data_IF_164175126003
#
_entry.id   IF_164175126003
#
_cell.length_a   1.000
_cell.length_b   1.000
_cell.length_c   1.000
_cell.angle_alpha   90.00
_cell.angle_beta   90.00
_cell.angle_gamma   90.00
#
_symmetry.space_group_name_H-M   'P 1'
#
loop_
_entity.id
_entity.type
_entity.pdbx_description
1 polymer ?
#
# COMPACT_ATOMS: atom_id res chain seq x y z
N UNK A 1 19.68 -21.62 -10.18
CA UNK A 1 19.11 -20.26 -11.23
C UNK A 1 18.25 -21.26 -11.93
N UNK A 2 16.68 -21.31 -11.53
CA UNK A 2 15.86 -21.82 -12.57
C UNK A 2 15.12 -20.11 -13.00
N UNK A 3 14.85 -20.26 -14.32
CA UNK A 3 14.49 -18.92 -14.53
C UNK A 3 12.50 -19.25 -15.16
N UNK A 4 11.97 -18.77 -13.85
CA UNK A 4 10.81 -18.35 -13.97
C UNK A 4 10.13 -18.70 -15.14
N UNK A 5 8.92 -19.38 -15.50
CA UNK A 5 8.20 -20.32 -16.93
C UNK A 5 7.36 -19.31 -17.28
N UNK A 6 7.15 -18.99 -18.51
CA UNK A 6 5.80 -18.21 -18.65
C UNK A 6 4.25 -18.74 -18.22
N UNK A 7 3.91 -18.15 -16.98
CA UNK A 7 2.79 -18.37 -16.64
C UNK A 7 2.51 -17.32 -15.76
N UNK A 8 2.87 -15.97 -16.20
CA UNK A 8 3.14 -14.77 -15.26
C UNK A 8 2.56 -14.53 -13.85
N UNK A 9 2.56 -14.15 -13.00
CA UNK A 9 2.13 -13.73 -11.81
C UNK A 9 2.66 -11.72 -11.99
N UNK A 10 3.00 -11.61 -12.86
CA UNK A 10 3.15 -10.21 -12.97
C UNK A 10 2.39 -9.67 -12.83
N UNK A 11 2.39 -8.55 -12.29
CA UNK A 11 1.25 -7.00 -12.31
C UNK A 11 0.86 -6.62 -14.23
N UNK A 12 -0.61 -6.48 -14.07
CA UNK A 12 -0.56 -6.85 -15.52
C UNK A 12 -0.05 -5.89 -16.12
N UNK A 13 0.48 -6.21 -17.77
CA UNK A 13 1.07 -5.28 -18.19
C UNK A 13 0.47 -4.36 -19.01
N UNK A 14 0.87 -2.78 -18.45
CA UNK A 14 0.02 -2.25 -18.35
C UNK A 14 0.61 -0.61 -18.62
N UNK A 15 0.78 0.69 -18.69
CA UNK A 15 1.24 1.81 -18.78
C UNK A 15 0.47 2.04 -17.25
N UNK A 16 1.75 3.13 -16.51
CA UNK A 16 0.89 3.83 -15.35
C UNK A 16 2.13 2.93 -14.09
N UNK A 17 3.00 2.03 -14.42
CA UNK A 17 3.96 2.03 -13.36
C UNK A 17 5.47 2.65 -13.26
N UNK A 18 6.76 2.61 -12.43
CA UNK A 18 7.77 3.28 -12.40
C UNK A 18 8.36 2.06 -13.44
N UNK A 19 8.81 3.31 -15.34
CA UNK A 19 9.50 2.41 -16.17
C UNK A 19 8.51 2.20 -17.08
N UNK A 20 7.06 2.38 -17.41
CA UNK A 20 6.08 2.28 -18.11
C UNK A 20 5.35 3.07 -18.31
N UNK A 21 5.41 4.27 -17.81
CA UNK A 21 4.48 5.52 -18.09
C UNK A 21 4.30 5.95 -19.34
N UNK A 22 3.65 6.18 -20.09
CA UNK A 22 3.32 7.16 -21.21
C UNK A 22 3.88 8.83 -21.50
N UNK A 23 4.10 9.69 -22.14
CA UNK A 23 3.96 11.05 -21.87
C UNK A 23 3.56 11.74 -20.93
N UNK A 24 2.40 11.38 -21.44
CA UNK A 24 0.57 12.24 -20.69
C UNK A 24 0.54 11.76 -19.06
N UNK A 25 1.25 10.26 -18.76
CA UNK A 25 1.15 9.86 -17.42
C UNK A 25 2.60 10.53 -16.87
N UNK A 26 3.54 10.85 -17.72
CA UNK A 26 4.99 11.22 -16.97
C UNK A 26 4.69 12.63 -16.74
N UNK A 27 3.91 13.34 -17.43
CA UNK A 27 3.34 14.89 -17.15
C UNK A 27 2.50 15.18 -15.61
N UNK A 28 1.64 14.48 -15.86
CA UNK A 28 0.75 14.09 -14.92
C UNK A 28 1.26 13.76 -13.53
N UNK A 29 2.09 12.53 -13.38
CA UNK A 29 2.95 12.60 -12.22
C UNK A 29 3.77 13.64 -11.86
N UNK A 30 4.55 14.49 -12.61
CA UNK A 30 5.02 15.77 -12.42
C UNK A 30 4.25 16.77 -11.96
N UNK A 31 2.91 16.90 -12.31
CA UNK A 31 2.49 17.87 -11.47
C UNK A 31 1.75 17.02 -10.12
N UNK A 32 1.31 16.06 -9.98
CA UNK A 32 1.07 15.60 -8.85
C UNK A 32 2.11 15.88 -7.95
N UNK A 33 3.62 15.12 -8.05
CA UNK A 33 4.41 15.87 -7.13
C UNK A 33 4.55 17.48 -7.08
N UNK A 34 4.76 18.20 -7.63
CA UNK A 34 4.24 19.77 -7.85
C UNK A 34 3.52 20.01 -6.52
N UNK A 35 2.49 19.98 -6.67
CA UNK A 35 1.34 19.53 -5.90
C UNK A 35 1.61 18.75 -4.05
N UNK A 36 1.91 18.28 -4.26
CA UNK A 36 2.18 17.35 -3.14
C UNK A 36 3.22 17.64 -2.35
N UNK A 37 4.48 18.54 -3.24
CA UNK A 37 5.57 19.46 -2.29
C UNK A 37 5.21 20.59 -1.70
N UNK A 38 4.12 21.69 -2.90
CA UNK A 38 3.59 22.95 -2.07
C UNK A 38 2.91 22.80 -1.07
N UNK A 39 1.97 21.33 -1.02
CA UNK A 39 1.20 20.81 -0.23
C UNK A 39 2.24 20.52 1.39
N UNK A 40 3.14 19.75 1.43
CA UNK A 40 4.30 19.70 2.22
C UNK A 40 5.28 20.69 2.51
N UNK A 41 5.12 21.92 2.04
CA UNK A 41 5.96 23.23 2.04
C UNK A 41 4.78 23.95 2.64
N UNK A 42 3.80 24.02 2.86
CA UNK A 42 2.81 25.63 3.04
C UNK A 42 1.97 25.20 3.97
N UNK A 43 1.41 23.25 3.44
CA UNK A 43 0.24 23.36 3.92
C UNK A 43 -1.21 23.34 3.09
N UNK A 44 -0.75 23.83 1.58
CA UNK A 44 -1.94 24.09 0.94
C UNK A 44 -1.03 24.48 -0.26
N UNK A 45 -2.11 24.00 -1.78
CA UNK A 45 -1.96 24.11 -3.21
C UNK A 45 -2.78 24.95 -3.46
N UNK A 46 -2.43 25.91 -4.91
CA UNK A 46 -3.41 26.66 -5.55
C UNK A 46 -3.12 25.64 -7.09
N UNK A 47 -4.27 24.82 -7.17
CA UNK A 47 -4.49 24.03 -8.88
C UNK A 47 -5.42 24.88 -9.46
N UNK A 48 -6.11 24.50 -10.79
CA UNK A 48 -6.52 24.98 -11.84
C UNK A 48 -8.37 24.29 -11.30
N UNK A 49 -9.05 25.08 -11.00
CA UNK A 49 -10.49 25.13 -11.05
C UNK A 49 -10.85 23.38 -11.24
N UNK A 50 -11.04 23.57 -12.54
CA UNK A 50 -11.40 22.48 -13.26
C UNK A 50 -10.95 21.06 -13.10
N UNK A 51 -9.71 20.97 -11.98
CA UNK A 51 -9.69 19.70 -11.26
C UNK A 51 -10.16 19.70 -9.68
N UNK A 52 -10.86 20.33 -9.41
CA UNK A 52 -11.61 20.28 -7.77
C UNK A 52 -13.04 20.38 -8.18
N UNK A 53 -13.52 20.94 -10.08
CA UNK A 53 -15.13 20.72 -10.63
C UNK A 53 -15.23 19.52 -10.79
N UNK A 54 -14.24 18.69 -11.12
CA UNK A 54 -14.31 17.11 -12.25
C UNK A 54 -13.96 15.99 -11.15
N UNK A 55 -13.32 16.37 -10.01
CA UNK A 55 -13.86 15.63 -8.48
C UNK A 55 -15.13 15.78 -7.77
N UNK A 56 -15.21 17.21 -7.91
CA UNK A 56 -16.68 16.94 -7.35
C UNK A 56 -17.75 16.40 -8.18
N UNK A 57 -17.90 16.45 -9.39
CA UNK A 57 -18.61 15.75 -10.26
C UNK A 57 -18.32 14.13 -10.18
N UNK A 58 -17.36 13.71 -10.29
CA UNK A 58 -17.26 12.12 -9.67
C UNK A 58 -17.83 11.83 -8.77
N UNK A 59 -17.67 12.51 -7.59
CA UNK A 59 -18.01 12.56 -5.94
C UNK A 59 -19.95 12.39 -5.92
N UNK A 60 -20.04 13.66 -7.00
CA UNK A 60 -21.63 13.78 -6.92
C UNK A 60 -23.03 12.72 -7.76
N UNK A 61 -22.32 12.04 -9.00
CA UNK A 61 -22.55 11.51 -9.75
C UNK A 61 -22.45 9.79 -9.66
N UNK A 62 -21.95 9.61 -8.31
CA UNK A 62 -21.90 8.34 -7.62
C UNK A 62 -23.43 7.54 -7.38
N UNK A 63 -24.37 7.66 -7.70
CA UNK A 63 -25.69 7.08 -8.30
C UNK A 63 -25.84 5.58 -8.49
N UNK A 64 -24.16 4.90 -9.29
CA UNK A 64 -23.93 3.51 -9.80
C UNK A 64 -23.20 3.02 -8.60
N UNK A 65 -23.19 1.81 -8.47
CA UNK A 65 -22.26 0.57 -7.83
C UNK A 65 -21.30 1.52 -7.24
N UNK A 66 -21.17 1.92 -6.35
CA UNK A 66 -19.68 2.40 -5.54
C UNK A 66 -19.69 2.15 -4.46
N UNK A 67 -18.66 1.25 -4.10
CA UNK A 67 -18.68 0.79 -2.54
C UNK A 67 -19.19 2.03 -1.36
N UNK A 68 -19.99 1.39 -0.26
CA UNK A 68 -20.09 2.40 0.69
C UNK A 68 -19.00 3.51 1.37
N UNK A 69 -17.50 2.55 1.45
CA UNK A 69 -16.49 3.18 1.49
C UNK A 69 -16.18 4.59 0.59
N UNK A 70 -16.19 4.01 -0.75
CA UNK A 70 -15.81 5.44 -1.67
C UNK A 70 -16.85 6.41 -1.53
N UNK A 71 -18.03 5.98 -1.11
CA UNK A 71 -19.26 7.03 -1.21
C UNK A 71 -18.89 7.94 0.65
N UNK A 72 -18.38 7.38 1.41
CA UNK A 72 -18.30 8.32 2.41
C UNK A 72 -16.61 9.02 2.44
N UNK A 73 -15.83 8.57 1.39
CA UNK A 73 -15.01 9.35 1.14
C UNK A 73 -15.06 10.51 0.38
N UNK A 74 -16.04 10.35 -0.65
CA UNK A 74 -16.51 11.58 -1.31
C UNK A 74 -17.35 12.00 -0.86
N UNK A 75 -17.75 12.29 0.53
CA UNK A 75 -19.07 12.99 1.69
C UNK A 75 -18.52 13.74 2.49
N UNK A 76 -16.23 14.16 3.03
CA UNK A 76 -15.62 13.90 4.17
C UNK A 76 -14.32 14.89 3.19
N UNK A 77 -13.75 15.55 3.40
CA UNK A 77 -12.54 16.20 2.95
C UNK A 77 -12.66 17.85 1.73
N UNK A 78 -11.89 17.34 0.93
CA UNK A 78 -12.31 18.91 -0.20
C UNK A 78 -13.68 18.56 -1.00
N UNK A 79 -14.38 17.75 -1.16
CA UNK A 79 -15.17 17.31 -1.48
C UNK A 79 -16.60 17.62 -1.40
N UNK A 80 -16.80 18.25 -0.14
CA UNK A 80 -18.54 18.40 0.52
C UNK A 80 -18.65 19.24 -0.31
N UNK A 81 -20.11 19.07 -0.91
CA UNK A 81 -20.95 20.33 -1.08
C UNK A 81 -20.61 21.65 -0.84
N UNK A 82 -20.26 22.66 -1.66
CA UNK A 82 -20.29 23.94 -1.67
C UNK A 82 -18.50 24.31 -1.13
N UNK A 83 -17.73 23.42 -1.26
CA UNK A 83 -16.41 23.75 -1.26
C UNK A 83 -15.88 24.20 -2.09
N UNK A 84 -16.24 23.61 -3.39
CA UNK A 84 -15.02 24.17 -4.62
C UNK A 84 -15.53 25.52 -4.59
N UNK A 85 -16.50 26.47 -4.81
CA UNK A 85 -16.72 28.28 -4.76
C UNK A 85 -16.09 28.57 -3.49
N UNK A 86 -16.08 28.22 -2.38
CA UNK A 86 -14.82 28.52 -1.21
C UNK A 86 -13.55 28.59 -1.87
N UNK A 87 -12.95 27.03 -2.35
CA UNK A 87 -11.79 27.26 -2.66
C UNK A 87 -11.22 28.67 -4.25
N UNK A 88 -12.15 28.43 -5.23
CA UNK A 88 -11.99 29.92 -5.72
C UNK A 88 -12.03 31.14 -4.87
N UNK A 89 -12.69 31.26 -3.92
CA UNK A 89 -12.94 32.55 -3.18
C UNK A 89 -11.42 32.82 -2.84
N UNK A 90 -11.25 31.44 -1.76
CA UNK A 90 -9.34 31.59 -1.12
C UNK A 90 -8.46 31.50 -1.91
N UNK A 91 -8.68 31.29 -2.99
CA UNK A 91 -7.60 31.37 -4.31
C UNK A 91 -7.76 32.99 -4.73
N UNK A 92 -8.85 33.17 -4.76
CA UNK A 92 -9.06 34.17 -5.50
C UNK A 92 -8.01 35.84 -3.98
N UNK A 93 -8.67 35.28 -2.80
CA UNK A 93 -8.22 36.12 -1.93
C UNK A 93 -6.97 36.00 -1.32
N UNK A 94 -6.38 35.00 -2.09
CA UNK A 94 -4.48 35.02 -2.08
C UNK A 94 -4.04 35.48 -2.99
N UNK A 95 -5.12 35.96 -4.19
CA UNK A 95 -4.38 36.65 -5.07
C UNK A 95 -4.12 36.11 -6.55
N UNK A 96 -5.22 34.66 -6.73
CA UNK A 96 -4.59 34.31 -7.95
C UNK A 96 -5.41 34.37 -9.02
N UNK A 97 -5.43 34.24 -10.07
CA UNK A 97 -6.25 34.48 -11.16
C UNK A 97 -8.06 33.89 -11.02
N UNK A 98 -8.87 34.44 -11.58
CA UNK A 98 -9.88 33.58 -11.97
C UNK A 98 -9.98 32.00 -12.54
N UNK A 99 -10.58 30.99 -11.92
CA UNK A 99 -10.28 29.67 -12.58
C UNK A 99 -9.03 29.06 -11.82
N UNK A 100 -8.71 29.28 -10.76
CA UNK A 100 -7.82 28.68 -9.93
C UNK A 100 -8.49 28.18 -8.39
N UNK A 101 -8.15 27.30 -7.61
CA UNK A 101 -8.76 26.63 -6.50
C UNK A 101 -7.97 26.48 -5.27
N UNK A 102 -7.99 26.77 -4.46
CA UNK A 102 -7.10 26.71 -3.00
C UNK A 102 -7.51 25.22 -2.68
N UNK A 103 -6.37 24.20 -2.37
CA UNK A 103 -6.51 22.89 -1.62
C UNK A 103 -5.52 23.21 -0.45
N UNK A 104 -6.60 23.15 0.75
CA UNK A 104 -5.75 22.71 2.17
C UNK A 104 -5.46 22.11 2.99
N UNK A 105 -4.44 21.30 3.65
CA UNK A 105 -4.16 20.52 4.04
C UNK A 105 -5.25 20.09 5.36
N UNK A 106 -5.52 21.03 6.33
CA UNK A 106 -6.30 21.38 7.26
C UNK A 106 -7.46 20.99 7.10
N UNK A 107 -8.05 21.11 5.84
CA UNK A 107 -9.60 20.08 5.25
C UNK A 107 -9.08 18.75 5.86
N UNK A 108 -8.19 18.38 5.55
CA UNK A 108 -8.39 16.55 6.11
C UNK A 108 -8.10 16.50 7.16
N UNK A 109 -7.82 17.72 7.98
CA UNK A 109 -7.05 17.04 9.56
C UNK A 109 -6.17 17.12 9.85
N UNK A 110 -5.12 17.16 9.17
CA UNK A 110 -3.68 17.28 8.88
C UNK A 110 -2.82 18.65 9.05
N UNK A 111 -1.83 18.46 9.25
CA UNK A 111 -0.58 19.59 9.28
C UNK A 111 0.44 19.12 8.28
N UNK A 112 1.43 20.03 8.13
CA UNK A 112 2.34 20.18 7.46
C UNK A 112 3.62 19.14 8.02
N UNK A 113 4.01 19.39 9.59
CA UNK A 113 4.55 18.74 10.51
C UNK A 113 4.42 17.44 10.37
N UNK A 114 3.05 16.89 10.46
CA UNK A 114 2.95 15.24 10.10
C UNK A 114 2.71 14.74 8.88
N UNK A 115 2.56 15.47 7.64
CA UNK A 115 2.42 15.06 6.57
C UNK A 115 4.18 14.33 5.94
N UNK A 116 4.94 15.61 6.15
CA UNK A 116 6.19 15.21 5.85
C UNK A 116 6.79 13.74 5.92
N UNK A 117 6.73 13.66 7.26
CA UNK A 117 7.06 12.59 8.05
C UNK A 117 6.08 11.31 7.54
N UNK A 118 4.87 11.35 7.50
CA UNK A 118 4.13 10.39 6.47
C UNK A 118 4.73 9.70 5.31
N UNK A 119 4.55 11.04 4.35
CA UNK A 119 5.36 10.68 2.72
C UNK A 119 5.96 9.54 2.48
N UNK A 120 7.65 9.72 3.35
CA UNK A 120 8.37 8.96 3.89
C UNK A 120 8.21 7.74 4.20
N UNK A 121 8.06 7.86 5.79
CA UNK A 121 7.41 6.91 6.36
C UNK A 121 7.08 5.80 5.28
N UNK A 122 5.90 6.51 4.66
CA UNK A 122 5.24 4.97 3.66
C UNK A 122 6.00 4.57 2.62
N UNK A 123 6.38 5.81 1.93
CA UNK A 123 7.55 4.66 1.09
C UNK A 123 8.41 3.95 1.33
N UNK A 124 8.87 3.79 2.57
CA UNK A 124 9.59 2.69 3.52
C UNK A 124 10.95 2.39 2.10
N UNK A 125 11.49 1.25 1.41
CA UNK A 125 11.87 1.09 0.65
C UNK A 125 11.43 0.61 -0.55
N UNK A 126 10.22 1.35 -0.91
CA UNK A 126 9.39 1.21 -2.29
C UNK A 126 9.85 2.58 -3.52
N UNK A 127 9.88 2.10 -4.45
CA UNK A 127 10.13 3.81 -5.32
C UNK A 127 9.60 4.86 -4.51
N UNK A 128 9.53 5.89 -4.91
CA UNK A 128 8.63 7.07 -4.26
C UNK A 128 7.50 7.12 -5.34
N UNK A 129 7.92 7.26 -6.72
CA UNK A 129 6.69 7.30 -7.51
C UNK A 129 6.07 6.05 -7.33
N UNK A 130 6.29 5.04 -7.11
CA UNK A 130 5.73 3.44 -7.25
C UNK A 130 4.04 3.93 -6.03
N UNK A 131 4.46 4.55 -4.99
CA UNK A 131 3.47 5.26 -3.74
C UNK A 131 2.63 5.80 -4.46
N UNK A 132 2.70 7.05 -4.96
CA UNK A 132 2.13 7.68 -5.50
C UNK A 132 1.40 7.33 -6.66
N UNK A 133 1.70 6.77 -7.54
CA UNK A 133 1.36 6.15 -8.86
C UNK A 133 0.17 4.84 -8.67
N UNK A 134 0.05 4.74 -7.30
CA UNK A 134 -1.07 3.54 -6.72
C UNK A 134 -1.68 4.53 -6.71
N UNK A 135 -1.80 5.32 -5.82
CA UNK A 135 -3.17 6.33 -5.47
C UNK A 135 -3.68 7.26 -6.74
N UNK A 136 -2.55 7.32 -7.76
CA UNK A 136 -3.52 8.08 -9.33
C UNK A 136 -3.64 6.79 -9.82
N UNK A 137 -3.79 5.56 -10.49
CA UNK A 137 -3.84 4.36 -10.84
C UNK A 137 -5.33 4.55 -10.26
N UNK A 138 -5.57 4.22 -9.16
CA UNK A 138 -6.54 3.93 -8.40
C UNK A 138 -7.94 5.02 -8.86
N UNK A 139 -7.42 6.10 -9.01
CA UNK A 139 -8.08 7.32 -9.07
C UNK A 139 -8.12 7.62 -10.81
N UNK A 140 -8.05 6.85 -11.57
CA UNK A 140 -8.09 7.10 -13.05
C UNK A 140 -7.29 7.76 -13.65
N UNK A 141 -6.19 8.65 -13.11
CA UNK A 141 -6.05 9.56 -13.50
C UNK A 141 -6.10 11.32 -12.86
N UNK A 142 -7.41 11.46 -12.03
CA UNK A 142 -8.07 12.90 -11.34
C UNK A 142 -6.87 12.63 -10.52
N UNK A 143 -5.83 14.05 -10.65
CA UNK A 143 -4.95 14.57 -9.79
C UNK A 143 -5.85 14.49 -8.19
N UNK A 144 -6.60 15.53 -8.28
CA UNK A 144 -7.26 15.88 -6.62
C UNK A 144 -8.02 14.82 -6.19
N UNK A 145 -8.52 13.88 -6.82
CA UNK A 145 -9.17 12.97 -6.38
C UNK A 145 -7.79 11.87 -5.87
N UNK A 146 -6.78 11.88 -6.39
CA UNK A 146 -5.47 10.98 -6.38
C UNK A 146 -5.06 11.59 -4.59
N UNK A 147 -4.61 12.88 -4.78
CA UNK A 147 -4.37 13.21 -3.38
C UNK A 147 -5.05 13.21 -2.40
N UNK A 148 -6.58 13.55 -2.12
CA UNK A 148 -7.33 13.34 -1.25
C UNK A 148 -7.51 12.06 -1.05
N UNK A 149 -7.75 10.78 -1.57
CA UNK A 149 -7.25 9.69 -1.00
C UNK A 149 -5.69 8.93 -0.64
N UNK A 150 -4.42 9.72 -1.25
CA UNK A 150 -3.55 9.80 -0.53
C UNK A 150 -3.44 10.27 1.30
N UNK A 151 -3.85 11.47 1.03
CA UNK A 151 -3.50 12.27 2.43
C UNK A 151 -4.85 11.60 3.20
N UNK A 152 -6.21 10.78 3.23
CA UNK A 152 -6.89 10.12 4.14
C UNK A 152 -6.32 8.92 4.52
N UNK A 153 -5.75 8.03 3.43
CA UNK A 153 -5.01 6.89 4.07
C UNK A 153 -3.69 7.45 4.79
N UNK A 154 -3.29 8.19 4.60
CA UNK A 154 -1.84 8.94 5.29
C UNK A 154 -2.69 9.44 6.45
N UNK A 155 -4.04 10.11 6.83
CA UNK A 155 -4.35 10.33 8.17
C UNK A 155 -5.14 9.14 8.27
N UNK A 156 -5.87 8.13 8.06
CA UNK A 156 -6.32 7.14 8.58
C UNK A 156 -5.11 6.47 8.77
N UNK A 157 -3.88 6.73 9.11
CA UNK A 157 -2.50 5.82 9.79
C UNK A 157 -2.21 6.31 10.70
N UNK A 158 -2.04 7.43 10.97
CA UNK A 158 -2.42 8.34 12.05
C UNK A 158 -3.22 8.82 13.16
N UNK A 159 -4.43 8.37 12.84
CA UNK A 159 -5.86 7.99 13.62
C UNK A 159 -5.82 6.48 14.27
N UNK A 160 -5.27 5.99 13.55
CA UNK A 160 -5.06 4.08 14.11
C UNK A 160 -4.04 3.37 14.72
N UNK A 161 -3.10 4.93 14.32
CA UNK A 161 -1.40 4.44 15.10
C UNK A 161 -1.42 2.76 13.95
N UNK A 162 -0.80 3.20 12.82
CA UNK A 162 -0.03 2.22 12.21
C UNK A 162 1.41 1.71 12.05
N UNK A 163 1.72 3.00 12.61
CA UNK A 163 3.78 2.90 13.57
C UNK A 163 3.25 2.15 14.80
N UNK A 164 2.54 2.63 15.47
CA UNK A 164 2.90 1.46 16.77
C UNK A 164 2.69 -0.15 16.61
N UNK A 165 1.44 -0.09 14.98
CA UNK A 165 1.51 -1.51 14.78
C UNK A 165 2.81 -2.38 13.64
N UNK A 166 3.19 -1.40 12.82
CA UNK A 166 4.26 -1.52 11.90
C UNK A 166 5.27 -1.65 12.73
N UNK A 167 6.11 -1.07 13.67
CA UNK A 167 7.53 -1.00 14.44
C UNK A 167 7.40 -2.05 15.29
N UNK A 168 6.58 -2.32 16.38
CA UNK A 168 6.26 -3.00 17.16
C UNK A 168 6.61 -4.66 17.41
N UNK A 169 7.46 -4.73 18.81
CA UNK A 169 7.23 -6.89 18.27
C UNK A 169 6.29 -7.11 18.43
N UNK A 170 5.61 -8.58 18.06
CA UNK A 170 4.33 -9.33 18.13
C UNK A 170 4.30 -9.35 20.08
N UNK A 171 5.43 -9.53 20.71
CA UNK A 171 5.84 -9.82 22.12
C UNK A 171 4.11 -8.31 22.71
N UNK A 172 4.98 -7.31 22.16
CA UNK A 172 4.11 -6.25 22.64
C UNK A 172 2.65 -5.49 22.08
N UNK A 173 2.68 -5.93 20.97
CA UNK A 173 1.31 -6.66 20.41
C UNK A 173 0.54 -7.39 21.16
N UNK A 174 0.86 -8.80 21.26
CA UNK A 174 0.19 -9.28 22.23
C UNK A 174 -0.18 -8.82 23.99
N UNK A 175 0.29 -8.04 24.37
CA UNK A 175 0.74 -7.37 25.61
C UNK A 175 -0.46 -6.42 25.65
N UNK A 176 -0.83 -5.89 24.30
CA UNK A 176 -1.49 -4.63 24.37
C UNK A 176 -3.06 -5.09 23.51
N UNK A 177 -2.99 -6.34 22.77
CA UNK A 177 -3.48 -6.71 22.05
C UNK A 177 -4.08 -8.06 22.67
N UNK A 178 -4.75 -8.81 23.86
CA UNK A 178 -4.97 -9.66 24.11
C UNK A 178 -5.30 -11.32 23.38
N UNK A 179 -4.67 -12.21 22.91
CA UNK A 179 -4.91 -12.71 21.82
C UNK A 179 -3.77 -12.76 20.33
N UNK A 180 -3.12 -11.58 20.58
CA UNK A 180 -2.37 -11.45 19.32
C UNK A 180 -1.75 -12.49 18.79
N UNK A 181 -0.49 -13.40 19.99
CA UNK A 181 -0.12 -14.97 19.65
C UNK A 181 -1.07 -15.53 19.13
N UNK A 182 -2.15 -15.63 19.90
CA UNK A 182 -3.17 -17.13 19.52
C UNK A 182 -3.35 -16.71 18.11
N UNK A 183 -3.55 -15.82 17.36
CA UNK A 183 -4.03 -15.60 15.91
C UNK A 183 -2.86 -15.74 15.01
N UNK A 184 -1.45 -15.94 15.08
CA UNK A 184 -0.35 -15.83 14.57
C UNK A 184 0.19 -17.57 14.17
N UNK A 185 0.08 -18.12 15.98
CA UNK A 185 0.19 -19.61 16.16
C UNK A 185 -0.89 -20.15 15.69
N UNK A 186 -1.99 -20.12 15.62
CA UNK A 186 -3.42 -20.99 15.30
C UNK A 186 -3.15 -20.72 13.67
N UNK A 187 -2.89 -20.07 12.85
CA UNK A 187 -2.92 -19.53 11.54
C UNK A 187 -4.46 -18.87 10.89
N UNK A 188 -4.68 -18.16 11.25
CA UNK A 188 -5.74 -17.14 11.02
C UNK A 188 -5.38 -16.79 9.85
N UNK A 189 -4.53 -15.53 9.75
CA UNK A 189 -4.19 -15.88 8.30
C UNK A 189 -2.33 -16.53 8.15
N UNK A 190 -1.96 -17.74 7.34
CA UNK A 190 -3.13 -18.86 6.61
C UNK A 190 -4.42 -19.22 7.44
N UNK A 191 -5.47 -20.04 7.18
CA UNK A 191 -6.39 -19.35 7.54
C UNK A 191 -7.19 -20.65 8.37
N UNK A 192 -7.53 -20.45 9.85
CA UNK A 192 -9.07 -20.87 10.26
C UNK A 192 -8.99 -19.73 11.88
N UNK A 193 -10.24 -19.52 12.11
CA UNK A 193 -10.74 -19.05 13.62
C UNK A 193 -11.61 -17.64 13.63
N UNK A 194 -12.33 -18.14 14.67
CA UNK A 194 -13.33 -16.32 15.57
C UNK A 194 -12.71 -15.76 16.69
N UNK A 195 -12.20 -14.55 16.54
CA UNK A 195 -11.73 -13.89 18.02
C UNK A 195 -12.19 -12.36 17.46
N UNK A 196 -11.81 -11.77 18.52
CA UNK A 196 -12.19 -9.68 18.69
C UNK A 196 -11.80 -8.90 17.24
N UNK A 197 -12.64 -8.54 17.22
CA UNK A 197 -12.75 -7.74 15.78
C UNK A 197 -11.32 -6.93 15.69
N UNK A 198 -11.11 -6.19 16.84
CA UNK A 198 -10.05 -5.33 16.65
C UNK A 198 -8.91 -5.94 16.36
N UNK A 199 -8.35 -6.99 16.92
CA UNK A 199 -6.50 -7.64 17.16
C UNK A 199 -7.09 -8.70 15.49
N UNK A 200 -8.22 -8.88 14.82
CA UNK A 200 -7.98 -9.19 13.47
C UNK A 200 -7.98 -7.85 12.22
N UNK A 201 -8.29 -6.90 12.67
CA UNK A 201 -7.73 -5.76 11.98
C UNK A 201 -6.17 -5.17 12.58
N UNK A 202 -6.08 -5.42 13.58
CA UNK A 202 -4.55 -5.18 13.60
C UNK A 202 -3.59 -5.89 13.11
N UNK A 203 -3.90 -7.43 12.97
CA UNK A 203 -3.11 -8.68 12.52
C UNK A 203 -3.34 -8.04 10.82
N UNK A 204 -4.15 -8.09 10.25
CA UNK A 204 -4.18 -7.77 8.85
C UNK A 204 -3.43 -6.68 8.70
N UNK A 205 -3.70 -5.48 9.53
CA UNK A 205 -2.45 -4.48 8.66
C UNK A 205 -0.85 -4.73 9.22
N UNK A 206 -0.65 -5.65 10.27
CA UNK A 206 0.58 -6.20 10.20
C UNK A 206 1.24 -7.18 9.02
N UNK A 207 0.76 -8.17 8.64
CA UNK A 207 0.39 -8.91 7.81
C UNK A 207 0.96 -8.10 6.62
N UNK A 208 0.21 -7.22 5.91
CA UNK A 208 0.51 -5.83 4.62
C UNK A 208 1.55 -5.55 5.05
N UNK A 209 1.92 -4.29 6.30
CA UNK A 209 2.90 -4.00 6.07
C UNK A 209 4.41 -5.17 6.55
N UNK A 210 4.62 -6.07 6.92
CA UNK A 210 5.49 -6.98 7.03
C UNK A 210 5.52 -8.26 5.48
N UNK A 211 4.37 -8.11 4.29
CA UNK A 211 4.41 -8.69 3.77
C UNK A 211 5.13 -7.48 2.63
N UNK A 212 4.95 -6.16 2.57
CA UNK A 212 5.04 -5.12 1.71
C UNK A 212 7.05 -4.97 1.98
N UNK A 213 7.66 -5.58 2.92
CA UNK A 213 9.08 -5.65 2.65
C UNK A 213 9.51 -6.64 1.54
N UNK A 214 8.89 -8.18 1.23
CA UNK A 214 8.99 -8.89 0.83
C UNK A 214 8.60 -8.78 -0.93
N UNK A 215 8.28 -7.29 -1.04
CA UNK A 215 8.18 -6.82 -2.21
C UNK A 215 9.52 -6.18 -3.48
N UNK A 216 9.87 -7.30 -4.13
CA UNK A 216 10.83 -6.97 -5.38
C UNK A 216 10.59 -6.48 -6.35
N UNK A 217 11.07 -5.09 -6.63
CA UNK A 217 10.50 -4.14 -7.74
C UNK A 217 10.91 -5.27 -9.41
N UNK A 218 10.03 -5.24 -10.28
CA UNK A 218 8.89 -4.73 -10.23
C UNK A 218 7.55 -4.96 -9.51
N UNK A 219 7.33 -6.09 -8.89
CA UNK A 219 6.57 -6.23 -8.18
C UNK A 219 5.50 -5.44 -7.52
N UNK A 220 4.30 -4.97 -7.57
CA UNK A 220 3.80 -3.88 -6.37
C UNK A 220 2.88 -4.37 -5.83
N UNK A 221 1.86 -5.91 -6.18
CA UNK A 221 0.86 -6.54 -5.99
C UNK A 221 0.68 -7.91 -5.50
N UNK A 222 -0.22 -8.55 -4.44
CA UNK A 222 0.00 -9.51 -4.03
C UNK A 222 -1.30 -10.66 -4.29
N UNK A 223 -0.85 -11.91 -4.33
CA UNK A 223 -2.18 -12.27 -4.51
C UNK A 223 -2.75 -13.01 -3.05
N UNK A 224 -3.91 -12.98 -3.23
CA UNK A 224 -4.66 -13.23 -1.65
C UNK A 224 -5.60 -15.23 -2.16
N UNK A 225 -5.48 -15.85 -0.94
CA UNK A 225 -5.89 -17.10 -1.52
C UNK A 225 -6.95 -17.01 -0.09
N UNK A 226 -8.44 -17.22 -0.36
CA UNK A 226 -9.53 -17.35 0.60
C UNK A 226 -9.29 -18.86 0.41
N UNK A 227 -9.02 -20.10 0.88
CA UNK A 227 -9.56 -21.79 1.64
C UNK A 227 -10.38 -21.24 2.34
N UNK A 228 -11.62 -21.71 1.22
CA UNK A 228 -13.14 -22.28 2.40
C UNK A 228 -13.40 -23.75 2.04
N UNK A 229 -12.23 -24.49 2.56
CA UNK A 229 -12.48 -25.60 2.97
C UNK A 229 -13.01 -26.29 4.04
N UNK A 230 -14.10 -26.62 4.39
CA UNK A 230 -14.36 -26.91 5.60
C UNK A 230 -15.64 -26.05 6.23
N UNK A 231 -15.23 -24.80 5.37
CA UNK A 231 -15.88 -23.42 5.55
C UNK A 231 -17.52 -23.81 5.76
N UNK A 232 -18.42 -23.15 6.91
CA UNK A 232 -19.84 -23.09 7.24
C UNK A 232 -20.32 -21.61 7.54
N UNK A 233 -21.27 -21.24 7.58
CA UNK A 233 -22.02 -19.86 7.88
C UNK A 233 -21.50 -19.23 9.13
N UNK A 234 -21.06 -20.36 10.37
CA UNK A 234 -20.51 -20.04 11.44
C UNK A 234 -19.11 -19.14 11.31
N UNK A 235 -18.57 -19.44 10.60
CA UNK A 235 -17.38 -18.98 10.02
C UNK A 235 -17.61 -17.67 9.74
N UNK A 236 -18.34 -17.02 8.67
CA UNK A 236 -18.97 -15.94 8.61
C UNK A 236 -19.00 -14.32 9.05
N UNK A 237 -17.39 -13.70 9.13
CA UNK A 237 -17.22 -12.55 9.50
C UNK A 237 -17.96 -11.43 8.92
N UNK A 238 -19.06 -10.82 8.51
CA UNK A 238 -18.85 -9.81 7.33
C UNK A 238 -18.74 -8.42 8.17
N UNK A 239 -18.37 -8.54 8.97
CA UNK A 239 -17.82 -7.13 9.84
C UNK A 239 -15.90 -7.39 8.93
N UNK A 240 -15.81 -8.18 9.30
CA UNK A 240 -14.14 -8.63 8.59
C UNK A 240 -14.06 -8.40 7.71
N UNK A 241 -15.16 -8.97 6.72
CA UNK A 241 -15.13 -8.80 5.34
C UNK A 241 -15.12 -7.03 4.91
N UNK A 242 -16.00 -6.57 5.47
CA UNK A 242 -16.10 -4.63 5.22
C UNK A 242 -14.86 -4.36 5.77
N UNK A 243 -14.29 -4.33 6.60
CA UNK A 243 -12.51 -4.34 7.10
C UNK A 243 -11.95 -4.55 5.97
N UNK A 244 -11.58 -5.43 5.52
CA UNK A 244 -10.85 -5.92 4.27
C UNK A 244 -11.07 -5.09 2.68
N UNK A 245 -12.43 -5.03 2.79
CA UNK A 245 -12.62 -4.46 1.73
C UNK A 245 -12.17 -2.84 1.88
N UNK A 246 -12.64 -2.16 2.66
CA UNK A 246 -12.11 -0.93 3.48
C UNK A 246 -10.71 -0.63 3.33
N UNK A 247 -9.65 -1.85 3.59
CA UNK A 247 -7.94 -1.65 3.76
C UNK A 247 -7.93 -1.79 2.47
N UNK A 248 -7.98 -2.60 0.93
CA UNK A 248 -7.80 -2.44 -0.07
C UNK A 248 -8.19 -1.57 -0.74
N UNK A 249 -9.44 -0.93 -0.67
CA UNK A 249 -9.75 -0.51 -1.33
C UNK A 249 -9.54 1.36 -1.37
N UNK A 250 -9.44 1.88 0.29
CA UNK A 250 -9.23 3.11 0.59
C UNK A 250 -7.74 3.58 0.72
N UNK A 251 -7.00 2.27 1.73
CA UNK A 251 -5.66 2.78 2.59
C UNK A 251 -4.29 2.00 1.75
N UNK A 252 -4.98 0.35 1.24
CA UNK A 252 -3.73 0.26 -0.31
C UNK A 252 -4.13 -0.04 -1.46
N UNK A 253 -4.50 0.92 -2.38
CA UNK A 253 -5.16 0.65 -3.72
C UNK A 253 -3.79 0.45 -4.24
N UNK A 254 -4.53 -0.66 -5.25
CA UNK A 254 -3.46 -0.95 -6.28
C UNK A 254 -2.14 -1.64 -5.60
N UNK A 255 -2.48 -2.90 -4.14
CA UNK A 255 -1.28 -3.43 -3.96
C UNK A 255 -1.79 -4.99 -3.57
N UNK A 256 -3.33 -4.91 -4.46
CA UNK A 256 -3.78 -6.18 -4.47
C UNK A 256 -4.03 -6.40 -6.03
N UNK A 257 -3.58 -7.75 -6.61
CA UNK A 257 -2.86 -8.50 -8.01
C UNK A 257 -4.02 -9.58 -8.15
N UNK A 258 -4.41 -9.82 -7.30
CA UNK A 258 -5.64 -11.30 -7.51
C UNK A 258 -6.09 -12.09 -6.18
N UNK A 259 -7.77 -12.25 -5.91
CA UNK A 259 -7.99 -12.83 -5.14
C UNK A 259 -8.61 -13.99 -5.33
N UNK A 260 -7.81 -15.39 -5.33
CA UNK A 260 -8.36 -16.56 -5.53
C UNK A 260 -9.37 -17.12 -4.15
N UNK A 261 -10.32 -17.49 -4.29
CA UNK A 261 -11.70 -18.34 -3.64
C UNK A 261 -11.71 -19.53 -3.70
N UNK A 262 -10.80 -20.19 -3.08
CA UNK A 262 -11.06 -21.75 -3.38
C UNK A 262 -11.90 -22.64 -2.18
N UNK A 263 -12.82 -23.90 -2.97
CA UNK A 263 -13.53 -24.46 -2.32
C UNK A 263 -14.63 -24.24 -1.50
N UNK A 264 -15.01 -22.75 -2.24
CA UNK A 264 -16.82 -22.30 -2.36
C UNK A 264 -17.34 -23.66 -1.80
N UNK A 265 -17.79 -23.53 -0.84
CA UNK A 265 -19.30 -24.55 -0.61
C UNK A 265 -20.52 -23.76 -1.41
N UNK A 266 -21.26 -24.95 -1.77
CA UNK A 266 -22.96 -24.01 -2.26
C UNK A 266 -23.35 -22.63 -1.33
N UNK A 267 -23.62 -23.07 -0.32
CA UNK A 267 -23.85 -21.87 0.90
C UNK A 267 -23.15 -20.77 0.42
N UNK A 268 -21.59 -21.04 0.13
CA UNK A 268 -20.62 -19.35 -0.20
C UNK A 268 -21.84 -18.61 -1.09
N UNK A 269 -22.83 -19.00 -2.07
CA UNK A 269 -22.74 -18.42 -3.23
C UNK A 269 -23.89 -17.39 -2.57
N UNK A 270 -24.72 -17.42 -1.44
CA UNK A 270 -25.67 -16.71 -1.08
C UNK A 270 -24.87 -15.62 -0.15
N UNK A 271 -23.48 -16.12 0.67
CA UNK A 271 -22.37 -14.99 0.90
C UNK A 271 -22.21 -14.10 -0.08
N UNK A 272 -21.35 -14.52 -0.99
CA UNK A 272 -20.93 -13.63 -2.24
C UNK A 272 -22.55 -12.69 -2.86
N UNK A 273 -23.30 -12.81 -3.21
CA UNK A 273 -24.32 -12.31 -3.34
C UNK A 273 -24.24 -10.86 -2.25
N UNK A 274 -24.22 -11.22 -1.51
CA UNK A 274 -23.91 -9.81 -0.17
C UNK A 274 -22.63 -9.00 0.01
N UNK A 275 -21.30 -9.54 -0.27
CA UNK A 275 -20.28 -9.44 -0.52
C UNK A 275 -19.88 -8.45 -1.78
N UNK A 276 -20.29 -9.30 -2.73
CA UNK A 276 -20.09 -8.23 -4.08
C UNK A 276 -20.29 -7.11 -4.46
N UNK A 277 -21.48 -6.33 -3.81
CA UNK A 277 -22.06 -5.49 -3.85
C UNK A 277 -21.15 -4.58 -3.32
N UNK A 278 -20.40 -4.35 -2.23
CA UNK A 278 -19.25 -4.16 -1.53
C UNK A 278 -17.99 -3.87 -2.26
N UNK A 279 -17.80 -4.14 -3.00
CA UNK A 279 -16.37 -4.21 -4.33
C UNK A 279 -16.38 -3.24 -4.95
N UNK A 280 -15.43 -2.23 -5.39
CA UNK A 280 -15.37 -1.55 -6.32
C UNK A 280 -15.59 -2.86 -7.90
N UNK A 281 -15.60 -2.03 -8.81
CA UNK A 281 -15.78 -3.09 -9.73
C UNK A 281 -14.24 -3.83 -10.02
N UNK A 282 -12.75 -3.04 -9.87
CA UNK A 282 -11.56 -3.31 -10.00
C UNK A 282 -11.76 -4.19 -8.93
N UNK A 283 -11.59 -4.35 -7.92
CA UNK A 283 -11.72 -5.25 -6.98
C UNK A 283 -12.35 -6.40 -7.07
N UNK A 284 -13.64 -6.22 -7.85
CA UNK A 284 -14.41 -7.91 -8.29
C UNK A 284 -13.54 -7.97 -9.03
N UNK A 285 -13.15 -7.18 -9.98
CA UNK A 285 -12.87 -7.76 -11.20
C UNK A 285 -11.80 -8.92 -10.91
N UNK A 286 -10.67 -8.85 -9.68
CA UNK A 286 -9.76 -9.21 -9.65
C UNK A 286 -9.87 -11.08 -8.83
N UNK A 287 -10.69 -11.23 -8.23
CA UNK A 287 -11.66 -12.42 -7.88
C UNK A 287 -12.23 -13.37 -8.97
N UNK A 288 -11.27 -14.51 -8.70
CA UNK A 288 -11.20 -15.38 -9.11
C UNK A 288 -11.92 -17.05 -8.22
N UNK A 289 -12.88 -17.83 -8.99
CA UNK A 289 -13.28 -18.94 -7.93
C UNK A 289 -12.44 -20.34 -8.57
N UNK A 290 -12.33 -21.05 -7.52
CA UNK A 290 -11.42 -22.35 -7.78
C UNK A 290 -12.04 -23.30 -7.20
N UNK A 291 -12.66 -24.50 -8.04
CA UNK A 291 -13.66 -25.69 -7.43
C UNK A 291 -12.95 -26.30 -6.48
N UNK A 292 -11.48 -26.81 -7.07
CA UNK A 292 -10.94 -28.17 -6.76
C UNK A 292 -8.84 -27.84 -6.86
N UNK A 293 -8.31 -28.51 -6.35
CA UNK A 293 -7.14 -27.88 -6.62
C UNK A 293 -6.53 -27.93 -7.88
N UNK A 294 -6.73 -28.68 -8.66
CA UNK A 294 -5.71 -28.33 -10.47
C UNK A 294 -6.37 -26.82 -10.69
N UNK A 295 -7.69 -26.53 -10.79
CA UNK A 295 -7.78 -24.67 -10.76
C UNK A 295 -6.84 -24.42 -10.10
N UNK A 296 -6.05 -24.39 -9.13
CA UNK A 296 -5.17 -23.56 -8.46
C UNK A 296 -4.12 -23.16 -8.79
N UNK A 297 -3.88 -24.36 -9.83
CA UNK A 297 -2.60 -24.24 -11.02
C UNK A 297 -2.78 -23.27 -12.29
N UNK A 298 -3.72 -22.77 -12.14
CA UNK A 298 -3.79 -22.16 -13.30
C UNK A 298 -3.86 -20.37 -12.52
N UNK A 299 -2.97 -20.26 -11.29
CA UNK A 299 -2.59 -19.16 -10.57
C UNK A 299 -1.62 -19.02 -9.79
N UNK A 300 -1.35 -20.25 -9.24
CA UNK A 300 0.31 -20.57 -8.57
C UNK A 300 0.84 -21.85 -9.25
N UNK A 301 1.92 -21.59 -9.88
CA UNK A 301 2.84 -22.67 -9.84
C UNK A 301 2.39 -24.15 -8.88
N UNK A 302 2.74 -25.24 -9.49
CA UNK A 302 2.37 -26.52 -8.56
C UNK A 302 3.91 -26.77 -7.66
N UNK A 303 4.92 -26.11 -8.17
CA UNK A 303 5.96 -26.18 -7.45
C UNK A 303 6.49 -24.80 -6.34
N UNK A 304 4.95 -24.40 -6.47
CA UNK A 304 5.04 -23.09 -5.37
C UNK A 304 3.39 -23.19 -4.65
N UNK A 305 3.18 -24.24 -4.88
CA UNK A 305 1.66 -24.76 -4.24
C UNK A 305 1.73 -25.38 -3.22
N UNK A 306 1.24 -25.79 -1.91
CA UNK A 306 1.48 -26.44 -0.57
C UNK A 306 0.87 -27.63 -0.94
N UNK A 307 1.83 -28.84 -0.84
CA UNK A 307 1.56 -30.33 -0.92
C UNK A 307 0.26 -30.72 -0.27
N UNK A 308 -0.71 -30.03 0.16
CA UNK A 308 -1.57 -29.94 1.07
C UNK A 308 -3.11 -30.08 0.09
N UNK A 309 -2.62 -29.28 -0.91
CA UNK A 309 -3.53 -29.13 -2.20
C UNK A 309 -2.90 -30.51 -3.24
N UNK A 310 -3.75 -31.52 -3.44
CA UNK A 310 -3.54 -32.16 -4.58
C UNK A 310 -2.75 -32.01 -5.91
N UNK A 311 -2.70 -30.61 -5.79
CA UNK A 311 -1.99 -30.55 -7.58
C UNK A 311 -0.13 -29.57 -7.16
N UNK A 312 -0.38 -29.79 -5.94
CA UNK A 312 0.71 -29.01 -4.85
C UNK A 312 2.32 -29.97 -5.08
N UNK A 313 3.41 -29.58 -4.73
CA UNK A 313 4.28 -30.13 -4.48
C UNK A 313 5.38 -29.47 -3.83
N UNK A 314 5.08 -28.73 -2.99
CA UNK A 314 5.77 -27.40 -2.26
C UNK A 314 5.32 -28.22 -0.74
N UNK A 315 6.43 -29.14 -0.02
CA UNK A 315 6.22 -29.75 1.36
C UNK A 315 6.08 -29.04 2.57
N UNK A 316 6.40 -27.50 1.78
CA UNK A 316 6.23 -26.20 3.41
C UNK A 316 5.21 -26.37 3.87
N UNK A 317 5.72 -27.18 5.32
CA UNK A 317 4.36 -26.86 6.79
C UNK A 317 4.95 -25.95 7.66
N UNK A 318 3.85 -24.42 7.47
CA UNK A 318 3.52 -23.90 8.27
C UNK A 318 4.03 -23.69 9.39
N UNK A 319 4.62 -23.02 9.98
CA UNK A 319 5.03 -23.56 11.69
C UNK A 319 5.74 -22.02 11.81
N UNK A 320 4.74 -21.21 13.23
CA UNK A 320 5.30 -19.99 13.48
C UNK A 320 6.37 -19.84 14.82
N UNK A 321 7.24 -19.19 14.55
CA UNK A 321 8.39 -19.52 15.47
C UNK A 321 7.85 -17.89 15.87
N UNK A 322 8.00 -18.07 17.34
CA UNK A 322 8.30 -17.14 18.49
C UNK A 322 9.79 -16.20 18.53
N UNK A 323 9.25 -15.18 19.23
CA UNK A 323 10.51 -14.20 19.20
C UNK A 323 11.33 -14.95 20.33
N UNK A 324 12.91 -14.59 19.64
CA UNK A 324 13.72 -15.22 20.13
C UNK A 324 14.57 -14.20 21.00
N UNK A 325 15.14 -14.82 22.28
CA UNK A 325 16.44 -13.74 22.88
C UNK A 325 16.83 -12.93 22.14
N UNK A 326 16.87 -11.79 22.60
CA UNK A 326 17.92 -10.19 21.91
C UNK A 326 18.21 -10.19 20.35
N UNK A 327 16.85 -11.05 19.76
CA UNK A 327 16.48 -10.72 18.19
C UNK A 327 16.53 -9.74 17.83
N UNK A 328 16.13 -8.54 18.33
CA UNK A 328 15.88 -6.65 18.28
C UNK A 328 16.71 -6.19 19.26
N UNK A 329 17.70 -6.78 19.57
CA UNK A 329 18.59 -6.07 20.32
C UNK A 329 19.17 -4.78 19.27
N UNK A 330 19.42 -4.81 18.27
CA UNK A 330 20.00 -3.59 17.94
C UNK A 330 19.01 -2.20 17.94
N UNK A 331 17.76 -2.39 18.07
CA UNK A 331 16.50 -1.39 18.48
C UNK A 331 17.11 -0.91 19.83
N UNK A 332 17.60 -0.94 20.94
CA UNK A 332 18.39 -0.69 22.26
C UNK A 332 19.57 0.34 21.46
N UNK A 333 20.03 0.17 20.45
CA UNK A 333 21.70 1.46 19.69
C UNK A 333 20.82 2.17 18.98
N UNK A 334 20.12 3.20 20.13
CA UNK A 334 19.44 4.50 19.57
C UNK A 334 21.10 5.86 18.56
N UNK A 335 22.00 5.33 19.33
CA UNK A 335 23.17 6.28 18.60
C UNK A 335 23.19 5.76 17.14
N UNK A 336 23.75 4.29 16.66
CA UNK A 336 23.32 3.86 15.67
C UNK A 336 22.18 4.24 14.67
N UNK A 337 20.75 3.65 15.52
CA UNK A 337 19.73 4.24 14.77
C UNK A 337 19.04 5.38 13.96
N UNK A 338 19.62 6.56 14.77
CA UNK A 338 20.03 8.27 14.89
C UNK A 338 20.67 8.43 13.65
N UNK A 339 22.06 8.52 13.72
CA UNK A 339 22.79 8.25 12.27
C UNK A 339 22.16 7.36 11.41
N UNK A 340 21.27 6.20 11.28
CA UNK A 340 21.15 5.69 10.15
C UNK A 340 19.82 6.65 9.39
N UNK A 341 19.26 6.18 10.19
CA UNK A 341 17.77 7.40 10.17
C UNK A 341 18.16 8.65 9.33
N UNK A 342 19.40 9.25 9.76
CA UNK A 342 19.25 10.94 9.16
C UNK A 342 20.22 10.33 7.89
N UNK A 343 21.26 9.19 7.81
CA UNK A 343 21.59 8.82 6.21
C UNK A 343 20.56 8.66 5.25
N UNK A 344 19.14 7.87 5.86
CA UNK A 344 17.89 7.67 4.87
C UNK A 344 17.26 8.93 4.58
N UNK A 345 17.06 10.30 5.35
CA UNK A 345 17.14 11.57 5.66
C UNK A 345 17.06 12.05 4.63
N UNK A 346 18.71 12.18 4.61
CA UNK A 346 20.06 12.81 3.50
C UNK A 346 19.35 12.22 2.04
N UNK A 347 19.24 10.93 2.05
CA UNK A 347 18.74 10.58 0.64
C UNK A 347 17.42 10.65 0.10
N UNK A 348 16.41 11.04 0.91
CA UNK A 348 15.33 11.55 0.59
C UNK A 348 15.25 13.17 0.62
N UNK A 349 15.60 13.42 0.83
CA UNK A 349 16.35 14.69 0.63
C UNK A 349 16.94 15.18 -0.54
N UNK A 350 17.97 14.74 -1.26
CA UNK A 350 17.87 14.37 -2.94
C UNK A 350 16.97 13.63 -3.73
N UNK A 351 16.14 12.99 -3.04
CA UNK A 351 14.99 12.33 -3.93
C UNK A 351 13.97 14.09 -4.12
N UNK A 352 13.63 14.35 -2.87
CA UNK A 352 12.91 15.41 -3.16
C UNK A 352 13.30 17.01 -4.22
N UNK A 353 14.99 17.35 -4.07
CA UNK A 353 15.83 18.00 -4.90
C UNK A 353 15.70 17.57 -6.43
N UNK A 354 16.11 16.47 -6.72
CA UNK A 354 15.95 16.18 -8.07
C UNK A 354 14.22 16.13 -8.19
N UNK A 355 13.21 15.43 -8.02
CA UNK A 355 11.94 15.43 -8.04
C UNK A 355 11.95 17.09 -8.97
N UNK A 356 12.11 17.67 -7.79
CA UNK A 356 11.39 19.35 -7.82
C UNK A 356 12.39 19.81 -9.37
N UNK A 357 13.40 19.25 -9.60
CA UNK A 357 14.22 19.57 -10.69
C UNK A 357 13.59 19.51 -11.85
N UNK A 358 13.52 17.82 -11.83
CA UNK A 358 12.56 17.61 -12.69
C UNK A 358 11.09 17.63 -13.10
N UNK A 359 10.51 18.42 -12.33
CA UNK A 359 9.13 19.40 -12.43
C UNK A 359 9.24 20.21 -13.35
N UNK A 360 10.22 20.97 -12.96
CA UNK A 360 10.95 22.03 -13.46
C UNK A 360 11.19 22.41 -14.89
N UNK A 361 11.54 21.11 -15.47
CA UNK A 361 12.34 20.83 -16.88
C UNK A 361 11.00 21.35 -17.87
N UNK A 362 11.92 22.48 -18.39
CA UNK A 362 11.07 22.94 -19.19
C UNK A 362 10.83 24.21 -18.97
N UNK A 363 10.72 24.54 -17.42
CA UNK A 363 10.24 25.99 -17.08
C UNK A 363 10.96 26.70 -16.86
N UNK A 364 10.93 28.17 -16.47
CA UNK A 364 11.99 29.28 -16.33
C UNK A 364 12.97 28.59 -15.09
N UNK A 365 12.64 27.61 -14.30
CA UNK A 365 13.15 27.46 -13.25
C UNK A 365 14.28 26.11 -13.45
N UNK A 366 14.37 26.00 -14.58
CA UNK A 366 15.37 24.19 -15.25
C UNK A 366 16.64 24.47 -15.01
N UNK A 367 17.28 23.69 -14.93
CA UNK A 367 18.65 23.63 -14.07
C UNK A 367 19.81 23.45 -15.61
N UNK A 368 18.96 23.18 -16.62
CA UNK A 368 19.92 23.64 -17.31
C UNK A 368 20.05 22.18 -18.29
N UNK A 369 19.96 21.24 -16.78
CA UNK A 369 20.71 19.62 -17.42
C UNK A 369 18.92 18.79 -18.05
N UNK A 370 19.54 17.81 -18.72
CA UNK A 370 18.39 17.29 -19.65
C UNK A 370 17.77 16.17 -18.77
N UNK A 371 15.86 16.20 -19.43
CA UNK A 371 15.22 16.06 -18.41
C UNK A 371 15.72 14.18 -18.10
N UNK A 372 16.68 13.76 -19.01
CA UNK A 372 17.00 12.02 -18.98
C UNK A 372 18.24 12.21 -18.22
N UNK A 373 18.53 12.68 -17.73
CA UNK A 373 20.38 12.99 -16.69
C UNK A 373 18.93 12.98 -15.48
N UNK A 374 18.33 13.51 -15.21
CA UNK A 374 17.57 14.46 -14.11
C UNK A 374 16.91 12.81 -13.57
N UNK A 375 16.12 12.23 -14.33
CA UNK A 375 15.61 10.70 -14.28
C UNK A 375 16.53 9.61 -13.82
N UNK A 376 17.30 9.94 -14.94
CA UNK A 376 18.24 8.30 -14.26
C UNK A 376 19.21 8.73 -12.63
N UNK A 377 19.41 10.17 -12.31
CA UNK A 377 19.53 10.58 -10.72
C UNK A 377 18.17 10.20 -9.92
N UNK A 378 17.31 10.37 -10.31
CA UNK A 378 16.08 10.14 -9.90
C UNK A 378 15.28 8.69 -9.32
N UNK A 379 15.91 7.56 -10.13
CA UNK A 379 15.96 6.14 -10.40
C UNK A 379 17.06 5.47 -9.68
N UNK A 380 18.18 6.31 -9.41
CA UNK A 380 19.49 5.48 -9.07
C UNK A 380 18.98 6.21 -7.35
N UNK A 381 18.33 7.47 -7.13
CA UNK A 381 18.41 7.96 -5.66
C UNK A 381 17.31 6.67 -5.24
N UNK A 382 16.22 6.69 -5.61
CA UNK A 382 15.25 5.61 -5.40
C UNK A 382 16.06 4.31 -4.94
N UNK A 383 16.78 3.49 -5.43
CA UNK A 383 17.49 2.51 -5.58
C UNK A 383 18.39 2.67 -4.06
N UNK A 384 19.12 3.77 -3.92
CA UNK A 384 19.90 3.97 -2.43
C UNK A 384 19.14 4.32 -1.44
N UNK A 385 17.80 5.05 -1.50
CA UNK A 385 16.84 4.83 -0.55
C UNK A 385 16.53 3.53 -0.31
N UNK A 386 16.17 2.62 -1.01
CA UNK A 386 16.09 1.10 -1.04
C UNK A 386 17.20 0.39 0.82
N UNK A 387 18.16 0.99 -0.36
CA UNK A 387 19.58 0.14 0.52
C UNK A 387 19.56 0.92 2.15
N UNK A 388 19.49 2.41 2.00
CA UNK A 388 19.35 3.05 3.56
C UNK A 388 18.26 2.49 4.40
N UNK A 389 16.89 2.68 3.87
CA UNK A 389 16.20 1.80 4.88
C UNK A 389 16.17 0.45 5.58
N UNK A 390 16.60 -0.69 4.54
CA UNK A 390 17.13 -2.04 4.81
C UNK A 390 18.13 -1.73 5.61
N UNK A 391 19.34 -0.76 5.68
CA UNK A 391 20.55 -0.68 6.36
C UNK A 391 19.60 -0.30 8.04
N UNK A 392 18.68 0.82 7.79
CA UNK A 392 18.16 1.02 9.61
C UNK A 392 17.44 0.22 9.70
N UNK A 393 16.44 -0.78 8.81
CA UNK A 393 15.39 -1.67 9.32
C UNK A 393 15.65 -2.18 10.65
N UNK A 394 17.02 -2.99 11.35
CA UNK A 394 16.82 -3.50 12.51
C UNK A 394 16.85 -2.69 13.67
N UNK A 395 17.09 -0.60 13.20
CA UNK A 395 17.17 -0.45 14.41
C UNK A 395 16.09 0.53 14.55
N UNK A 396 15.06 0.35 13.73
CA UNK A 396 13.76 0.71 13.79
C UNK A 396 12.72 -0.08 13.84
N UNK A 397 12.44 -1.30 13.47
CA UNK A 397 11.97 -2.43 13.18
C UNK A 397 12.00 -3.56 13.87
N UNK A 398 11.27 -4.12 14.58
CA UNK A 398 10.87 -5.52 15.52
C UNK A 398 11.50 -6.73 13.82
N UNK A 399 11.60 -7.76 14.35
CA UNK A 399 11.85 -9.27 13.90
C UNK A 399 10.59 -9.67 13.60
N UNK A 400 10.34 -10.16 13.15
CA UNK A 400 9.16 -10.73 12.32
C UNK A 400 9.06 -12.40 11.90
N UNK A 401 7.92 -13.14 11.95
CA UNK A 401 7.81 -14.14 11.14
C UNK A 401 8.53 -14.80 9.94
N UNK A 402 9.08 -13.28 8.89
CA UNK A 402 9.49 -13.46 7.82
C UNK A 402 11.45 -13.67 7.85
N UNK A 403 11.72 -13.02 8.61
CA UNK A 403 12.91 -13.00 9.83
C UNK A 403 13.45 -13.90 10.48
N UNK A 404 12.25 -15.15 10.97
CA UNK A 404 12.63 -16.25 11.96
C UNK A 404 12.14 -17.38 11.03
N UNK A 405 12.91 -18.07 10.69
CA UNK A 405 13.07 -19.27 9.87
C UNK A 405 13.65 -20.27 10.10
N UNK A 406 13.82 -21.58 10.30
CA UNK A 406 14.47 -23.02 10.25
C UNK A 406 15.93 -23.12 9.17
N UNK A 407 15.07 -22.16 8.28
CA UNK A 407 15.91 -22.55 6.97
C UNK A 407 16.69 -20.95 6.73
N UNK A 408 18.54 -21.48 6.35
CA UNK A 408 19.18 -20.80 5.85
C UNK A 408 19.59 -20.47 4.34
N UNK A 409 19.59 -19.35 3.96
CA UNK A 409 19.27 -18.08 5.03
C UNK A 409 17.71 -17.38 5.05
N UNK A 410 17.39 -16.82 6.01
CA UNK A 410 15.96 -16.29 5.95
C UNK A 410 15.40 -16.03 4.62
N UNK A 411 14.11 -15.94 5.05
CA UNK A 411 13.13 -15.61 3.97
C UNK A 411 12.98 -13.78 3.10
N UNK A 412 13.63 -12.89 4.47
CA UNK A 412 13.84 -11.38 4.95
C UNK A 412 14.92 -11.23 5.07
N UNK A 413 15.59 -10.34 3.94
CA UNK A 413 17.17 -10.72 4.36
C UNK A 413 17.45 -9.38 4.76
N UNK A 414 18.67 -9.29 5.60
CA UNK A 414 19.12 -7.73 5.92
C UNK A 414 19.01 -6.65 4.79
N UNK A 415 19.44 -6.68 3.88
CA UNK A 415 19.59 -6.00 2.48
C UNK A 415 18.51 -5.82 1.92
N UNK A 416 16.88 -6.46 2.01
CA UNK A 416 15.87 -6.08 1.29
C UNK A 416 16.07 -7.29 0.22
N UNK A 417 16.76 -8.08 -0.08
CA UNK A 417 16.35 -9.11 -0.69
C UNK A 417 15.59 -10.18 -0.27
N UNK A 418 14.97 -10.84 -0.88
CA UNK A 418 13.85 -12.32 -0.58
C UNK A 418 14.34 -13.49 -0.70
N UNK A 419 14.75 -14.53 -0.34
CA UNK A 419 14.63 -16.14 -0.21
C UNK A 419 13.71 -16.86 -0.48
N UNK A 420 12.60 -17.21 -1.24
CA UNK A 420 11.93 -18.59 -1.59
C UNK A 420 12.41 -19.49 -1.53
N UNK A 421 12.20 -20.41 -0.55
CA UNK A 421 12.19 -21.97 -0.54
C UNK A 421 11.27 -22.33 -0.79
N UNK A 422 11.52 -23.91 -1.51
CA UNK A 422 9.90 -24.34 -1.83
C UNK A 422 10.65 -25.93 -1.75
N UNK A 423 9.78 -26.23 -0.99
CA UNK A 423 10.79 -28.47 -0.97
C UNK A 423 9.82 -29.27 -2.07
N UNK A 424 10.34 -29.28 -2.59
CA UNK A 424 9.52 -29.97 -4.05
C UNK A 424 9.84 -31.10 -4.25
#
# INVERSE_FOLDING_TARGET
MGKLAKGDLLTPPGTGHVGSLTPDQKAKLKEIWSIIFSIADSGEAVVPSEFVKEAEKEATSSTGAQSATAQAAAKAGWFSRGKSAKAEEDAKAAGYGSGMSKISLADLGLSVDKLRPLLWDNAMGDHPDSLVLRFVRARKWNTVNALNMMFKAFKWRLDEDIAGVKYSSDVKLNDEYPKFFEQLESGKFYIHGTDPAKTLERLTVYVMEAGRVLLEFPVETVCLVFDLTGFTLANMDFAMVKYLVTVFEAYYPESLGRIIIHGAPFVFWGVWKVIEPWLDPVVASKVRFTRNDNEMTQYIPAEHLPDRYKSGKDKYKYKYIHSQPDENKCMEDTATKDELVKAWETTFWRFEELTREWFHFGTAEASGRSEQEIEAERDQCAKDLRKAFFKMDPYIRARNMFHRTTENPPIAQPDGNVSWVYDN
#
